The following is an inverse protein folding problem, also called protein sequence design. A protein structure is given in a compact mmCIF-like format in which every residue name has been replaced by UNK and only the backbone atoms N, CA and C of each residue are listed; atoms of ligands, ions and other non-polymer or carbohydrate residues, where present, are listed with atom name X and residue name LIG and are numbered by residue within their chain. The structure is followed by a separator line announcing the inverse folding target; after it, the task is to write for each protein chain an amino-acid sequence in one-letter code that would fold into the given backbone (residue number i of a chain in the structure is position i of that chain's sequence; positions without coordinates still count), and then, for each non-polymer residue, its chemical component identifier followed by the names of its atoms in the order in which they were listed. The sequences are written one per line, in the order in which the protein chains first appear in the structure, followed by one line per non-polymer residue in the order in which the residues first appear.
data_IF_546370324003
#
_entry.id   IF_546370324003
#
_cell.length_a   1.000
_cell.length_b   1.000
_cell.length_c   1.000
_cell.angle_alpha   90.00
_cell.angle_beta   90.00
_cell.angle_gamma   90.00
#
_symmetry.space_group_name_H-M   'P 1'
#
loop_
_entity.id
_entity.type
_entity.pdbx_description
1 polymer ?
#
# COMPACT_ATOMS: atom_id res chain seq x y z
N UNK A 1 16.32 -5.51 26.66
CA UNK A 1 14.79 -4.52 25.09
C UNK A 1 15.72 -4.78 23.95
N UNK A 2 14.79 -5.31 23.09
CA UNK A 2 15.54 -5.83 22.02
C UNK A 2 14.97 -4.83 20.97
N UNK A 3 16.26 -4.49 20.28
CA UNK A 3 16.55 -2.93 19.42
C UNK A 3 15.07 -3.16 18.06
N UNK A 4 13.65 -2.93 18.19
CA UNK A 4 13.17 -3.04 17.71
C UNK A 4 13.45 -2.00 16.34
N UNK A 5 13.58 -2.28 15.08
CA UNK A 5 14.25 -1.45 14.17
C UNK A 5 13.02 -0.35 14.01
N UNK A 6 13.00 1.05 14.03
CA UNK A 6 12.10 2.00 13.54
C UNK A 6 11.91 1.61 12.48
N UNK A 7 12.28 0.91 11.20
CA UNK A 7 11.40 1.08 9.44
C UNK A 7 11.11 -0.47 9.58
N UNK A 8 10.09 -0.55 8.86
CA UNK A 8 9.22 -1.83 8.23
C UNK A 8 9.75 -1.71 6.68
N UNK A 9 9.63 -2.30 6.74
CA UNK A 9 10.43 -2.87 4.76
C UNK A 9 9.15 -3.57 4.65
N UNK A 10 8.77 -3.51 3.16
CA UNK A 10 7.22 -4.19 2.62
C UNK A 10 8.13 -4.76 0.98
N UNK A 11 7.38 -5.69 0.74
CA UNK A 11 7.37 -6.07 -0.74
C UNK A 11 6.89 -7.21 -1.08
N UNK A 12 6.11 -6.89 -3.04
CA UNK A 12 5.20 -7.67 -3.31
C UNK A 12 4.67 -7.32 -4.65
N UNK A 13 3.46 -7.72 -5.16
CA UNK A 13 2.96 -7.47 -6.44
C UNK A 13 2.00 -6.65 -6.29
N UNK A 14 2.46 -5.58 -7.50
CA UNK A 14 1.00 -5.30 -7.82
C UNK A 14 0.98 -5.69 -9.07
N UNK A 15 -1.00 -6.17 -9.07
CA UNK A 15 -1.21 -6.85 -10.56
C UNK A 15 -2.87 -5.97 -10.79
N UNK A 16 -3.22 -6.08 -12.43
CA UNK A 16 -4.15 -5.88 -12.29
C UNK A 16 -5.09 -5.46 -13.96
N UNK A 17 -5.55 -4.83 -14.17
CA UNK A 17 -6.43 -4.46 -15.32
C UNK A 17 -6.90 -2.88 -15.35
N UNK A 18 -5.96 -1.89 -15.45
CA UNK A 18 -6.94 -0.48 -15.38
C UNK A 18 -7.11 -0.09 -17.29
N UNK A 19 -8.37 0.24 -17.88
CA UNK A 19 -8.42 0.41 -18.74
C UNK A 19 -8.13 -0.14 -19.93
N UNK A 20 -8.26 -1.66 -20.13
CA UNK A 20 -7.48 -2.66 -20.88
C UNK A 20 -6.08 -3.21 -20.78
N UNK A 21 -5.74 -1.76 -20.15
CA UNK A 21 -4.00 -2.21 -19.86
C UNK A 21 -3.64 -2.94 -18.88
N UNK A 22 -3.35 -4.16 -18.77
CA UNK A 22 -2.44 -4.92 -18.22
C UNK A 22 -1.63 -4.72 -17.30
N UNK A 23 -1.00 -4.58 -16.24
CA UNK A 23 -0.55 -4.42 -15.00
C UNK A 23 0.15 -5.31 -14.27
N UNK A 24 1.69 -5.83 -14.32
CA UNK A 24 2.38 -6.45 -13.33
C UNK A 24 3.77 -6.02 -12.91
N UNK A 25 3.48 -5.46 -11.86
CA UNK A 25 4.53 -4.99 -11.43
C UNK A 25 4.84 -4.86 -10.23
N UNK A 26 6.28 -4.95 -9.00
CA UNK A 26 6.75 -5.29 -8.41
C UNK A 26 6.76 -3.81 -7.29
N UNK A 27 6.03 -4.23 -6.02
CA UNK A 27 5.71 -3.05 -4.69
C UNK A 27 7.30 -3.45 -4.06
N UNK A 28 7.72 -2.19 -3.40
CA UNK A 28 8.89 -2.10 -2.84
C UNK A 28 8.39 -0.89 -1.92
N UNK A 29 8.51 -0.88 -0.29
CA UNK A 29 8.41 0.65 0.30
C UNK A 29 9.42 0.20 1.51
N UNK A 30 8.94 1.21 2.51
CA UNK A 30 9.78 1.35 3.55
C UNK A 30 9.23 2.40 4.22
N UNK A 31 8.80 2.39 5.61
CA UNK A 31 7.99 2.99 6.85
C UNK A 31 8.65 3.04 7.58
N UNK A 32 8.75 4.79 8.54
CA UNK A 32 9.19 4.99 9.72
C UNK A 32 7.86 5.19 10.69
N UNK A 33 8.17 4.07 11.95
CA UNK A 33 7.13 3.92 12.70
C UNK A 33 7.12 5.34 13.83
N UNK A 34 8.11 5.88 13.63
CA UNK A 34 8.56 6.76 14.61
C UNK A 34 8.02 8.34 13.89
N UNK A 35 8.01 8.44 12.56
CA UNK A 35 7.57 9.90 11.82
C UNK A 35 6.31 9.52 11.07
N UNK A 36 6.24 8.60 10.70
CA UNK A 36 5.01 7.60 9.83
C UNK A 36 5.28 8.06 8.42
N UNK A 37 6.67 8.68 8.06
CA UNK A 37 7.05 8.85 6.71
C UNK A 37 7.14 7.53 6.11
N UNK A 38 6.84 7.07 4.86
CA UNK A 38 7.02 6.33 3.93
C UNK A 38 7.46 6.94 2.77
N UNK A 39 8.20 5.63 2.46
CA UNK A 39 8.61 5.74 0.51
C UNK A 39 8.37 4.19 -0.25
N UNK A 40 7.31 4.81 -1.36
CA UNK A 40 6.98 3.43 -2.11
C UNK A 40 7.26 3.72 -3.46
N UNK A 41 7.48 2.34 -3.97
CA UNK A 41 8.33 2.41 -5.16
C UNK A 41 7.15 0.73 -6.15
N UNK A 42 6.55 1.47 -7.18
CA UNK A 42 6.06 0.49 -8.00
C UNK A 42 6.71 0.09 -9.69
N UNK A 43 7.06 -0.75 -9.76
CA UNK A 43 8.19 -0.78 -11.04
C UNK A 43 8.06 -2.50 -11.33
N UNK A 44 7.51 -2.36 -12.64
CA UNK A 44 7.59 -1.72 -13.89
C UNK A 44 6.11 -0.93 -14.39
N UNK A 45 5.87 0.23 -14.38
CA UNK A 45 4.46 0.84 -14.82
C UNK A 45 4.48 1.18 -16.19
N UNK A 46 3.15 0.39 -16.94
CA UNK A 46 2.80 0.95 -18.51
C UNK A 46 2.76 2.11 -18.58
N UNK A 47 3.78 2.56 -19.22
CA UNK A 47 3.61 4.03 -20.10
C UNK A 47 2.39 5.27 -19.99
N UNK A 48 0.63 4.14 -20.54
CA UNK A 48 -0.10 4.36 -20.71
C UNK A 48 -1.35 4.76 -19.70
N UNK A 49 -0.57 4.09 -18.35
CA UNK A 49 -1.29 4.34 -16.88
C UNK A 49 -0.70 4.67 -16.26
N UNK A 50 0.50 5.10 -16.23
CA UNK A 50 1.70 5.40 -15.63
C UNK A 50 1.34 7.09 -14.41
N UNK A 51 1.35 8.32 -15.29
CA UNK A 51 0.84 9.34 -15.30
C UNK A 51 -0.75 9.20 -14.44
N UNK A 52 -1.57 8.16 -14.42
CA UNK A 52 -2.84 8.43 -14.07
C UNK A 52 -2.46 7.78 -12.58
N UNK A 53 -1.25 6.66 -12.43
CA UNK A 53 -1.21 5.88 -11.47
C UNK A 53 -0.68 6.74 -10.27
N UNK A 54 0.06 7.70 -10.96
CA UNK A 54 1.08 8.80 -10.34
C UNK A 54 -0.14 10.09 -9.30
N UNK A 55 -1.34 10.25 -10.04
CA UNK A 55 -2.18 10.86 -9.43
C UNK A 55 -2.95 10.26 -8.47
N UNK A 56 -3.10 9.16 -8.58
CA UNK A 56 -4.02 7.80 -7.79
C UNK A 56 -3.46 7.80 -6.36
N UNK A 57 -1.74 7.71 -6.51
CA UNK A 57 -0.85 7.31 -5.58
C UNK A 57 -1.29 8.02 -4.44
N UNK A 58 -1.71 8.63 -3.86
CA UNK A 58 -2.17 9.03 -2.66
C UNK A 58 -3.25 8.40 -1.91
N UNK A 59 -3.81 7.87 -2.68
CA UNK A 59 -5.54 7.03 -1.64
C UNK A 59 -4.72 5.09 -2.05
N UNK A 60 -4.33 4.56 -3.76
CA UNK A 60 -4.53 3.42 -3.92
C UNK A 60 -3.39 2.84 -3.20
N UNK A 61 -2.05 3.21 -2.85
CA UNK A 61 -0.79 2.66 -2.79
C UNK A 61 -0.37 2.28 -0.89
N UNK A 62 -1.25 2.98 -0.38
CA UNK A 62 -0.67 3.69 1.11
C UNK A 62 -0.94 2.45 1.73
N UNK A 63 -0.74 1.03 1.68
CA UNK A 63 -1.27 0.26 2.54
C UNK A 63 0.08 -0.08 4.05
N UNK A 64 1.47 0.64 3.28
CA UNK A 64 2.12 0.70 4.46
C UNK A 64 2.33 1.97 5.02
N UNK A 65 1.42 3.13 4.52
CA UNK A 65 0.94 4.59 5.18
C UNK A 65 0.59 4.10 6.59
N UNK A 66 -0.89 3.31 6.33
CA UNK A 66 -1.69 2.98 7.50
C UNK A 66 -1.24 1.75 8.36
N UNK A 67 -0.55 1.12 8.24
CA UNK A 67 0.73 0.55 9.17
C UNK A 67 1.55 1.40 10.56
N UNK A 68 2.45 2.26 9.66
CA UNK A 68 3.24 3.09 10.31
C UNK A 68 2.22 4.39 10.64
N UNK A 69 1.28 4.72 10.32
CA UNK A 69 0.56 6.18 10.93
C UNK A 69 1.02 6.13 12.37
N UNK A 70 1.37 7.31 12.56
CA UNK A 70 1.82 8.22 14.07
C UNK A 70 0.98 7.94 14.48
N UNK A 71 0.91 7.42 15.92
CA UNK A 71 -0.02 7.51 17.24
C UNK A 71 -0.08 8.67 18.14
N UNK A 72 -1.31 8.69 18.15
CA UNK A 72 -1.22 10.42 18.71
C UNK A 72 -2.34 10.66 19.80
N UNK A 73 -2.56 10.72 20.83
CA UNK A 73 -3.84 11.13 21.64
C UNK A 73 -4.31 9.39 22.12
N UNK A 74 -3.76 8.16 22.03
CA UNK A 74 -4.20 7.16 22.42
C UNK A 74 -4.86 6.25 21.49
N UNK A 75 -4.88 6.91 20.05
CA UNK A 75 -5.33 6.60 18.25
C UNK A 75 -3.79 5.60 18.47
N UNK A 76 -4.19 4.29 18.02
CA UNK A 76 -3.73 3.46 17.22
C UNK A 76 -3.29 3.22 15.74
N UNK A 77 -2.11 2.66 15.08
CA UNK A 77 -1.88 2.61 13.55
C UNK A 77 -2.47 0.94 13.40
N UNK A 78 -2.87 0.66 12.36
CA UNK A 78 -3.38 -0.19 11.87
C UNK A 78 -2.30 -1.38 11.75
N UNK A 79 -0.97 -1.07 12.16
CA UNK A 79 -0.19 -2.71 12.70
C UNK A 79 -0.47 -3.07 13.78
N UNK A 80 -0.86 -1.96 14.84
CA UNK A 80 -1.18 -1.94 16.41
C UNK A 80 -2.28 -2.90 16.62
N UNK A 81 -3.47 -2.52 15.57
CA UNK A 81 -4.59 -3.00 15.60
C UNK A 81 -4.90 -4.50 14.95
N UNK A 82 -4.34 -5.05 14.28
CA UNK A 82 -4.12 -5.97 13.40
C UNK A 82 -3.04 -6.92 13.61
N UNK A 83 -1.88 -7.04 14.24
CA UNK A 83 -0.75 -7.20 14.14
C UNK A 83 -0.23 -7.21 12.54
N UNK A 84 -0.54 -6.41 11.69
CA UNK A 84 0.15 -6.04 10.20
C UNK A 84 -0.60 -6.72 9.44
N UNK A 85 -1.43 -7.69 9.91
CA UNK A 85 -2.22 -8.77 9.20
C UNK A 85 -3.61 -8.14 8.51
N UNK A 86 -3.54 -8.14 7.49
CA UNK A 86 -5.15 -7.70 7.07
C UNK A 86 -5.25 -7.47 5.39
N UNK A 87 -6.87 -7.78 4.81
CA UNK A 87 -7.10 -7.30 3.35
C UNK A 87 -7.96 -5.85 3.90
N UNK A 88 -7.78 -5.25 2.97
CA UNK A 88 -8.33 -3.76 2.54
C UNK A 88 -8.91 -4.10 1.07
N UNK A 89 -9.85 -3.49 0.58
CA UNK A 89 -10.79 -3.54 -0.37
C UNK A 89 -11.29 -1.37 -0.14
N UNK A 90 -10.89 -1.02 -1.18
CA UNK A 90 -10.65 0.36 -1.69
C UNK A 90 -11.55 0.47 -3.05
N UNK A 91 -12.13 0.96 -3.21
CA UNK A 91 -13.07 1.68 -4.24
C UNK A 91 -13.33 3.24 -4.38
N UNK A 92 -12.88 3.56 -5.59
CA UNK A 92 -13.13 4.87 -6.02
C UNK A 92 -13.96 5.25 -7.05
N UNK A 93 -14.95 5.83 -6.76
CA UNK A 93 -16.21 6.29 -7.63
C UNK A 93 -15.93 7.94 -8.07
N UNK A 94 -15.69 7.79 -9.44
CA UNK A 94 -15.16 8.96 -10.22
C UNK A 94 -16.96 9.76 -10.36
N UNK A 95 -16.88 11.24 -10.91
CA UNK A 95 -18.15 11.59 -11.08
C UNK A 95 -18.75 11.27 -12.32
N UNK A 96 -17.97 10.55 -13.22
CA UNK A 96 -18.44 9.92 -14.64
C UNK A 96 -19.32 8.74 -14.20
N UNK A 97 -19.39 8.29 -12.99
CA UNK A 97 -20.01 6.89 -12.38
C UNK A 97 -18.80 5.59 -12.54
N UNK A 98 -17.86 5.64 -13.01
CA UNK A 98 -16.64 5.15 -13.82
C UNK A 98 -16.05 4.86 -11.90
N UNK A 99 -15.54 3.50 -12.10
CA UNK A 99 -15.03 3.26 -10.54
C UNK A 99 -13.53 2.69 -10.69
N UNK A 100 -12.68 3.01 -10.04
CA UNK A 100 -11.58 2.32 -9.81
C UNK A 100 -11.24 1.71 -8.05
N UNK A 101 -11.54 0.39 -8.63
CA UNK A 101 -11.35 -0.93 -7.30
C UNK A 101 -10.12 -1.50 -7.25
N UNK A 102 -9.57 -0.90 -5.69
CA UNK A 102 -8.40 -1.70 -5.11
C UNK A 102 -8.27 -2.79 -4.36
N UNK A 103 -7.94 -4.31 -4.06
CA UNK A 103 -7.72 -4.95 -3.00
C UNK A 103 -6.34 -5.09 -3.05
N UNK A 104 -6.02 -5.27 -1.76
CA UNK A 104 -4.52 -5.33 -1.09
C UNK A 104 -4.55 -6.06 0.21
N UNK A 105 -3.57 -6.58 0.23
CA UNK A 105 -3.50 -7.57 1.43
C UNK A 105 -2.11 -7.72 1.78
N UNK A 106 -1.82 -7.31 3.00
CA UNK A 106 -0.68 -7.17 3.93
C UNK A 106 -0.45 -8.48 5.21
N UNK A 107 0.63 -8.70 4.75
CA UNK A 107 1.21 -10.09 5.10
C UNK A 107 2.32 -9.92 5.91
N UNK A 108 2.31 -10.20 7.66
CA UNK A 108 4.18 -9.97 8.32
C UNK A 108 4.52 -11.00 8.02
N UNK A 109 6.00 -11.26 7.73
CA UNK A 109 6.85 -12.28 7.21
C UNK A 109 7.85 -12.41 8.48
N UNK A 110 8.70 -11.11 8.99
CA UNK A 110 9.50 -10.99 10.06
C UNK A 110 8.84 -9.44 10.88
N UNK A 111 9.03 -9.44 12.48
CA UNK A 111 8.66 -8.42 12.97
C UNK A 111 9.05 -6.75 12.25
N UNK A 112 9.96 -6.76 11.26
CA UNK A 112 9.96 -5.86 10.50
C UNK A 112 9.70 -5.57 9.07
N UNK A 113 9.44 -7.09 8.45
CA UNK A 113 9.16 -6.73 7.25
C UNK A 113 8.17 -7.61 6.80
N UNK A 114 7.25 -7.38 5.68
CA UNK A 114 6.37 -7.55 5.39
C UNK A 114 6.19 -7.50 3.72
N UNK A 115 5.20 -8.55 3.55
CA UNK A 115 4.50 -8.80 2.25
C UNK A 115 3.06 -7.84 2.14
N UNK A 116 3.30 -7.40 0.88
CA UNK A 116 1.77 -6.84 0.18
C UNK A 116 1.74 -6.90 -0.96
N UNK A 117 0.88 -7.03 -1.08
CA UNK A 117 -0.22 -7.29 -2.91
C UNK A 117 -1.34 -7.00 -3.10
N UNK A 118 -1.19 -6.16 -4.04
CA UNK A 118 -2.09 -5.12 -4.29
C UNK A 118 -2.91 -5.61 -6.37
N UNK A 119 -4.24 -5.52 -6.32
CA UNK A 119 -4.67 -5.84 -7.04
C UNK A 119 -5.44 -4.74 -7.86
N UNK A 120 -5.32 -4.53 -8.97
CA UNK A 120 -6.38 -3.31 -9.50
C UNK A 120 -7.37 -3.89 -10.33
N UNK A 121 -8.56 -3.06 -10.57
CA UNK A 121 -9.68 -3.60 -11.50
C UNK A 121 -10.46 -2.22 -11.56
N UNK A 122 -10.01 -1.97 -13.10
CA UNK A 122 -11.33 -0.71 -13.58
C UNK A 122 -10.62 -0.14 -14.36
#
# INVERSE_FOLDING_TARGET
MKNLSKIISAKGKVTGNVNNVKLNAKYSATGDTITGRTQISISPVPKEIGASLAMGTNFNVTVICIQVAQQINGAVNLRTLSGGNFKRTLTLQFPDGSFFKTISTSKVIDENDIEIDIKYDG
#
